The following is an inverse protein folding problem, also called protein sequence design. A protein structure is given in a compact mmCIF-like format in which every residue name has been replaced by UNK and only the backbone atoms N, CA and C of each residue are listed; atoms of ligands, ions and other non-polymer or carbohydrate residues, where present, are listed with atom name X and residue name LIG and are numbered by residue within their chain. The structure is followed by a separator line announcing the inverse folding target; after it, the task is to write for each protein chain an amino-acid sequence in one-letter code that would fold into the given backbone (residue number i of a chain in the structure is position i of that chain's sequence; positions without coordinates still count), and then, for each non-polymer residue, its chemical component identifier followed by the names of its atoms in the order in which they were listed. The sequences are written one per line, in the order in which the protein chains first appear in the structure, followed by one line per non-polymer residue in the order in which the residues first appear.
data_IF_828451476977
#
_entry.id   IF_828451476977
#
_cell.length_a   1.000
_cell.length_b   1.000
_cell.length_c   1.000
_cell.angle_alpha   90.00
_cell.angle_beta   90.00
_cell.angle_gamma   90.00
#
_symmetry.space_group_name_H-M   'P 1'
#
loop_
_entity.id
_entity.type
_entity.pdbx_description
1 polymer ?
#
# COMPACT_ATOMS: atom_id res chain seq x y z
N UNK A 1 -20.79 12.95 1.81
CA UNK A 1 -20.37 13.41 0.55
C UNK A 1 -18.91 14.28 1.32
N UNK A 2 -19.10 15.00 1.56
CA UNK A 2 -17.48 15.63 1.94
C UNK A 2 -16.14 14.68 2.16
N UNK A 3 -16.93 13.81 3.46
CA UNK A 3 -15.65 13.23 3.67
C UNK A 3 -15.03 11.94 2.93
N UNK A 4 -16.29 10.94 1.72
CA UNK A 4 -16.34 10.43 0.80
C UNK A 4 -14.94 10.67 -0.19
N UNK A 5 -15.37 12.34 -0.56
CA UNK A 5 -14.85 12.59 -1.88
C UNK A 5 -13.26 12.94 -1.27
N UNK A 6 -12.94 13.29 -0.10
CA UNK A 6 -11.41 13.25 0.68
C UNK A 6 -10.51 11.35 0.48
N UNK A 7 -11.88 10.25 0.52
CA UNK A 7 -11.31 9.33 0.33
C UNK A 7 -10.98 8.97 -0.76
N UNK A 8 -11.91 9.35 -1.64
CA UNK A 8 -11.33 8.62 -2.87
C UNK A 8 -9.83 9.39 -4.16
N UNK A 9 -10.14 10.83 -3.31
CA UNK A 9 -8.67 11.54 -3.51
C UNK A 9 -7.46 11.33 -3.29
N UNK A 10 -7.49 10.22 -2.16
CA UNK A 10 -6.59 9.50 -1.70
C UNK A 10 -6.01 8.62 -2.53
N UNK A 11 -6.88 7.54 -2.57
CA UNK A 11 -7.48 6.27 -2.26
C UNK A 11 -8.46 5.51 -2.43
N UNK A 12 -8.60 4.86 -3.90
CA UNK A 12 -9.97 4.33 -4.20
C UNK A 12 -10.40 3.33 -3.21
N UNK A 13 -9.50 2.50 -2.52
CA UNK A 13 -9.51 1.89 -2.02
C UNK A 13 -9.95 2.01 -0.54
N UNK A 14 -10.00 3.36 -0.34
CA UNK A 14 -10.65 4.04 1.10
C UNK A 14 -11.93 3.76 0.97
N UNK A 15 -12.97 3.65 -0.30
CA UNK A 15 -14.24 3.32 -0.18
C UNK A 15 -14.52 2.19 0.15
N UNK A 16 -16.15 1.98 0.55
CA UNK A 16 -15.88 0.51 0.93
C UNK A 16 -16.66 -0.34 -0.15
N UNK A 17 -16.07 -1.51 -0.74
CA UNK A 17 -16.66 -2.64 -1.26
C UNK A 17 -15.71 -2.46 -2.79
N UNK A 18 -14.73 -1.13 -3.04
CA UNK A 18 -13.97 -1.23 -4.33
C UNK A 18 -12.60 -2.17 -3.92
N UNK A 19 -12.01 -2.28 -2.57
CA UNK A 19 -10.70 -3.39 -2.49
C UNK A 19 -11.90 -4.85 -2.93
N UNK A 20 -12.79 -5.21 -1.87
CA UNK A 20 -12.83 -6.16 -2.64
C UNK A 20 -13.52 -6.86 -3.94
N UNK A 21 -13.77 -5.58 -4.65
CA UNK A 21 -13.94 -5.62 -6.33
C UNK A 21 -12.83 -6.07 -7.15
N UNK A 22 -11.91 -4.93 -6.55
CA UNK A 22 -10.40 -4.87 -6.80
C UNK A 22 -9.73 -6.97 -6.71
N UNK A 23 -9.69 -7.08 -5.74
CA UNK A 23 -9.54 -8.25 -5.26
C UNK A 23 -9.93 -9.40 -6.49
N UNK A 24 -11.43 -9.60 -6.52
CA UNK A 24 -11.91 -10.37 -7.38
C UNK A 24 -11.75 -10.66 -8.65
N UNK A 25 -11.61 -8.86 -9.40
CA UNK A 25 -11.24 -8.68 -10.93
C UNK A 25 -9.90 -9.71 -11.01
N UNK A 26 -8.61 -8.96 -9.99
CA UNK A 26 -7.18 -9.46 -10.36
C UNK A 26 -7.17 -11.20 -9.74
N UNK A 27 -8.14 -11.44 -9.27
CA UNK A 27 -8.01 -13.12 -8.80
C UNK A 27 -8.46 -13.89 -10.15
N UNK A 28 -9.63 -13.82 -10.98
CA UNK A 28 -10.51 -13.89 -12.21
C UNK A 28 -9.17 -13.40 -12.99
N UNK A 29 -8.50 -12.31 -13.17
CA UNK A 29 -7.59 -12.17 -14.08
C UNK A 29 -6.32 -13.45 -13.73
N UNK A 30 -5.59 -13.56 -13.04
CA UNK A 30 -4.64 -14.26 -12.40
C UNK A 30 -5.02 -15.91 -12.98
N UNK A 31 -6.07 -16.69 -12.72
CA UNK A 31 -6.40 -17.78 -13.27
C UNK A 31 -6.94 -17.80 -14.62
N UNK A 32 -7.44 -16.88 -14.95
CA UNK A 32 -7.31 -16.39 -16.73
C UNK A 32 -5.99 -16.78 -17.21
N UNK A 33 -4.94 -16.28 -17.07
CA UNK A 33 -3.57 -16.23 -17.19
C UNK A 33 -2.88 -17.61 -17.23
N UNK A 34 -3.44 -18.36 -16.17
CA UNK A 34 -3.00 -19.99 -15.77
C UNK A 34 -3.64 -21.07 -16.03
N UNK A 35 -4.66 -20.63 -17.08
CA UNK A 35 -5.60 -21.64 -17.96
C UNK A 35 -6.22 -22.16 -17.25
N UNK A 36 -7.06 -21.18 -16.16
CA UNK A 36 -7.83 -21.86 -15.28
C UNK A 36 -7.97 -22.21 -13.91
N UNK A 37 -6.08 -22.55 -13.78
CA UNK A 37 -5.46 -23.47 -13.01
C UNK A 37 -4.98 -22.44 -11.66
N UNK A 38 -6.59 -22.43 -10.74
CA UNK A 38 -5.75 -21.96 -9.27
C UNK A 38 -4.85 -22.25 -8.58
N UNK A 39 -4.14 -23.46 -8.58
CA UNK A 39 -3.04 -24.19 -8.08
C UNK A 39 -1.70 -23.33 -8.57
N UNK A 40 -1.65 -22.82 -9.74
CA UNK A 40 -0.68 -22.16 -10.08
C UNK A 40 -0.42 -21.15 -9.42
N UNK A 41 -1.59 -20.52 -8.89
CA UNK A 41 -1.63 -18.70 -8.76
C UNK A 41 -0.96 -18.88 -7.45
N UNK A 42 0.32 -18.61 -7.17
CA UNK A 42 0.47 -18.74 -5.59
C UNK A 42 0.44 -17.29 -4.88
N UNK A 43 0.75 -17.28 -3.73
CA UNK A 43 0.39 -16.28 -2.63
C UNK A 43 1.12 -15.26 -2.61
N UNK A 44 2.39 -15.44 -2.77
CA UNK A 44 3.69 -14.31 -3.21
C UNK A 44 3.12 -13.27 -4.85
N UNK A 45 2.62 -14.35 -5.60
CA UNK A 45 2.36 -13.87 -6.99
C UNK A 45 1.26 -13.09 -6.60
N UNK A 46 0.23 -13.77 -6.04
CA UNK A 46 -1.44 -12.43 -5.51
C UNK A 46 -0.45 -11.19 -4.81
N UNK A 47 -0.15 -11.60 -4.13
CA UNK A 47 0.30 -9.99 -3.38
C UNK A 47 1.47 -9.43 -4.16
N UNK A 48 2.23 -9.51 -4.84
CA UNK A 48 2.89 -8.45 -6.15
C UNK A 48 2.19 -7.95 -6.95
N UNK A 49 1.39 -8.99 -7.56
CA UNK A 49 0.23 -8.36 -8.45
C UNK A 49 -0.88 -7.31 -8.09
N UNK A 50 -0.83 -7.68 -6.62
CA UNK A 50 -1.81 -6.75 -6.19
C UNK A 50 -1.82 -5.59 -5.77
N UNK A 51 -0.37 -5.27 -5.24
CA UNK A 51 0.39 -4.37 -5.34
C UNK A 51 0.61 -3.42 -6.46
N UNK A 52 1.47 -4.12 -7.61
CA UNK A 52 1.56 -3.55 -9.24
C UNK A 52 -0.24 -3.20 -9.99
N UNK A 53 -1.14 -3.82 -9.87
CA UNK A 53 -2.10 -3.43 -10.48
C UNK A 53 -3.42 -2.64 -9.66
N UNK A 54 -3.68 -2.92 -8.58
CA UNK A 54 -4.49 -2.31 -7.58
C UNK A 54 -4.27 -0.91 -6.40
N UNK A 55 -3.12 -1.39 -6.23
CA UNK A 55 -2.26 0.06 -5.29
C UNK A 55 -1.56 1.10 -6.07
N UNK A 56 -0.91 0.58 -6.80
CA UNK A 56 -0.04 1.81 -7.65
C UNK A 56 -0.60 1.99 -8.47
N UNK A 57 -1.40 1.46 -9.68
CA UNK A 57 -1.94 1.60 -10.49
C UNK A 57 -3.48 2.79 -10.25
N UNK A 58 -3.89 2.63 -9.34
CA UNK A 58 -5.11 3.21 -9.04
C UNK A 58 -4.96 4.62 -8.39
N UNK A 59 -4.05 4.87 -7.63
CA UNK A 59 -3.78 6.44 -7.15
C UNK A 59 -2.50 6.98 -7.73
N UNK A 60 -2.89 8.16 -8.27
CA UNK A 60 -1.38 8.96 -9.04
C UNK A 60 -0.30 9.81 -7.92
N UNK A 61 -0.89 9.67 -6.74
CA UNK A 61 -0.11 9.62 -5.65
C UNK A 61 0.63 8.66 -5.20
N UNK A 62 0.45 7.00 -5.28
CA UNK A 62 0.99 6.15 -4.93
C UNK A 62 1.92 6.15 -6.77
N UNK A 63 1.46 5.95 -7.54
CA UNK A 63 2.61 6.13 -8.46
C UNK A 63 3.64 6.99 -8.69
N UNK A 64 3.05 8.42 -8.04
CA UNK A 64 4.67 9.19 -7.06
C UNK A 64 5.24 8.36 -6.40
N UNK A 65 4.92 8.54 -5.15
CA UNK A 65 5.60 7.64 -3.96
C UNK A 65 6.69 6.73 -4.84
N UNK A 66 5.93 5.55 -5.19
CA UNK A 66 6.99 4.61 -6.02
C UNK A 66 7.71 5.22 -6.67
N UNK A 67 7.74 5.88 -7.57
CA UNK A 67 9.23 6.67 -7.75
C UNK A 67 10.43 7.31 -6.49
N UNK A 68 9.03 8.12 -6.08
CA UNK A 68 10.21 9.47 -5.61
C UNK A 68 10.62 8.70 -4.26
N UNK A 69 9.90 7.65 -3.42
CA UNK A 69 10.83 6.62 -2.48
C UNK A 69 12.51 6.29 -2.68
N UNK A 70 12.17 5.59 -3.73
CA UNK A 70 13.38 4.85 -4.29
C UNK A 70 14.26 5.95 -4.62
N UNK A 71 14.40 6.88 -5.43
CA UNK A 71 15.20 8.31 -5.56
C UNK A 71 15.95 8.82 -4.65
N UNK A 72 14.86 8.69 -3.29
CA UNK A 72 15.22 9.43 -2.05
C UNK A 72 16.19 8.86 -1.25
N UNK A 73 16.18 7.49 -1.28
CA UNK A 73 16.67 6.53 -0.11
C UNK A 73 18.04 6.25 -0.99
N UNK A 74 18.35 6.80 -2.59
CA UNK A 74 19.94 6.39 -2.78
C UNK A 74 20.05 7.69 -2.99
N UNK A 75 19.46 8.74 -2.56
CA UNK A 75 20.28 10.36 -2.41
C UNK A 75 20.42 10.30 -0.87
N UNK A 76 20.22 9.35 0.20
CA UNK A 76 20.42 9.10 1.51
C UNK A 76 19.81 10.01 2.36
N UNK A 77 18.23 10.29 1.85
CA UNK A 77 17.14 10.96 2.58
C UNK A 77 16.40 10.47 3.47
N UNK A 78 16.12 10.93 4.65
CA UNK A 78 14.74 10.17 5.26
C UNK A 78 13.11 11.16 5.31
N UNK A 79 12.76 10.18 5.01
CA UNK A 79 11.17 10.73 4.40
C UNK A 79 10.62 10.20 5.46
N UNK A 80 9.71 11.41 5.78
CA UNK A 80 8.62 11.06 6.76
C UNK A 80 7.23 11.33 5.67
N UNK A 81 5.71 10.47 6.01
CA UNK A 81 5.00 10.88 5.58
C UNK A 81 3.68 10.89 6.28
N UNK A 82 2.77 11.60 6.18
CA UNK A 82 1.77 12.23 7.56
C UNK A 82 0.13 11.97 6.46
N UNK A 83 -0.36 11.17 7.70
CA UNK A 83 -2.04 11.21 6.64
C UNK A 83 -2.65 10.99 7.60
N UNK A 84 -3.94 11.56 7.75
CA UNK A 84 -5.14 11.46 8.54
C UNK A 84 -5.64 10.32 8.82
N UNK A 85 -5.86 9.39 7.58
CA UNK A 85 -6.47 7.83 7.91
C UNK A 85 -5.50 7.05 7.99
N UNK A 86 -6.03 6.11 9.04
CA UNK A 86 -4.83 4.91 9.25
C UNK A 86 -5.19 4.12 7.81
N UNK A 87 -5.99 3.58 7.38
CA UNK A 87 -5.95 2.84 6.06
C UNK A 87 -4.87 3.02 5.10
N UNK A 88 -4.81 4.45 4.95
CA UNK A 88 -3.79 4.92 3.67
C UNK A 88 -2.07 4.46 4.27
N UNK A 89 -2.16 4.96 6.13
CA UNK A 89 -0.75 4.29 6.10
C UNK A 89 -0.48 2.30 6.10
N UNK A 90 -1.53 1.38 6.03
CA UNK A 90 -1.67 0.33 5.92
C UNK A 90 -1.37 0.39 4.11
N UNK A 91 -1.87 1.07 3.46
CA UNK A 91 -1.87 1.01 1.90
C UNK A 91 -0.06 1.63 1.84
N UNK A 92 0.27 2.45 2.82
CA UNK A 92 1.79 2.73 2.48
C UNK A 92 2.53 1.49 2.92
N UNK A 93 2.14 1.08 4.04
CA UNK A 93 3.07 -0.17 4.43
C UNK A 93 3.22 -1.28 3.20
N UNK A 94 2.19 -1.27 2.89
CA UNK A 94 1.97 -2.70 1.58
C UNK A 94 3.09 -2.00 0.19
N UNK A 95 3.44 -0.88 0.13
CA UNK A 95 4.15 -0.26 -0.86
C UNK A 95 5.59 -0.26 -0.51
N UNK A 96 6.22 -0.30 1.05
CA UNK A 96 7.39 -0.05 1.31
C UNK A 96 8.01 -1.98 1.63
N UNK A 97 6.66 -3.06 1.94
CA UNK A 97 7.39 -3.68 1.57
C UNK A 97 7.24 -4.51 -0.11
N UNK A 98 6.90 -4.14 -0.40
CA UNK A 98 6.51 -4.45 -2.02
C UNK A 98 8.27 -4.08 -2.56
N UNK A 99 8.48 -2.41 -2.25
CA UNK A 99 10.24 -1.91 -2.83
C UNK A 99 11.26 -2.23 -1.35
N UNK A 100 10.50 -3.18 -0.54
CA UNK A 100 11.80 -3.74 0.04
C UNK A 100 12.56 -2.39 1.12
N UNK A 101 11.58 -1.41 1.50
CA UNK A 101 11.71 -0.53 1.69
C UNK A 101 11.66 -0.02 3.88
N UNK A 102 12.94 0.27 4.28
CA UNK A 102 12.78 -0.28 5.88
C UNK A 102 12.18 1.40 5.93
N UNK A 103 11.01 1.01 6.98
CA UNK A 103 10.13 2.14 7.54
C UNK A 103 9.60 1.99 9.40
N UNK A 104 8.87 2.81 9.81
CA UNK A 104 8.57 2.88 11.34
C UNK A 104 7.54 3.65 10.98
N UNK A 105 6.48 2.95 11.71
CA UNK A 105 4.59 3.04 11.85
C UNK A 105 4.74 3.84 13.20
N UNK A 106 4.05 5.21 13.10
CA UNK A 106 3.60 5.82 14.30
C UNK A 106 2.06 5.92 14.02
N UNK A 107 1.15 5.02 14.95
CA UNK A 107 -0.11 5.91 14.86
C UNK A 107 -0.77 5.65 16.41
N UNK A 108 -2.25 5.74 16.63
CA UNK A 108 -2.83 5.68 17.93
C UNK A 108 -3.23 4.55 18.15
N UNK A 109 -2.80 3.25 17.92
CA UNK A 109 -2.89 2.50 18.32
C UNK A 109 -1.48 1.91 18.78
N UNK A 110 -0.11 2.55 18.82
CA UNK A 110 0.83 2.35 19.56
C UNK A 110 0.89 2.83 20.87
N UNK A 111 1.55 2.22 21.43
CA UNK A 111 1.83 2.75 23.16
C UNK A 111 3.02 3.58 23.14
N UNK A 112 3.30 4.47 24.01
CA UNK A 112 3.96 5.41 24.70
C UNK A 112 5.41 5.06 24.47
N UNK A 113 5.81 3.87 25.12
CA UNK A 113 6.86 2.87 24.91
C UNK A 113 7.43 2.49 23.73
N UNK A 114 6.47 1.85 23.26
CA UNK A 114 7.02 1.50 21.73
C UNK A 114 7.26 2.44 20.65
N UNK A 115 6.59 3.35 20.61
CA UNK A 115 6.80 4.61 20.14
C UNK A 115 7.66 5.41 20.45
N UNK A 116 8.09 5.35 21.68
CA UNK A 116 9.54 6.08 21.94
C UNK A 116 10.86 5.14 21.03
N UNK A 117 10.75 3.90 21.15
CA UNK A 117 11.47 3.12 20.82
C UNK A 117 11.76 2.92 19.04
N UNK A 118 10.88 3.29 18.46
CA UNK A 118 10.30 3.49 17.09
C UNK A 118 11.09 4.49 16.62
N UNK A 119 10.97 6.13 17.55
CA UNK A 119 11.65 6.98 17.27
C UNK A 119 13.19 7.20 17.13
N UNK A 120 13.36 5.74 18.43
CA UNK A 120 15.04 5.85 18.87
C UNK A 120 15.79 5.08 17.66
N UNK A 121 15.10 3.84 16.87
CA UNK A 121 15.71 3.12 15.65
C UNK A 121 15.71 4.19 14.28
N UNK A 122 15.14 5.17 14.46
CA UNK A 122 14.63 5.57 12.66
C UNK A 122 16.18 6.97 12.48
#
# INVERSE_FOLDING_TARGET
IQMELRKCCNHPHLIDGVEDRAVEELREKLIGEHEGDESKVTRKMFDHRWVENCVLSSSGKMVLLDKLLPKLRREGHKVLIFSQMVKILNILEELCEYRDLEYERLDGNITGNRRQAAIDRF
#
